data_IF_892044713552
#
_entry.id   IF_892044713552
#
_cell.length_a   1.000
_cell.length_b   1.000
_cell.length_c   1.000
_cell.angle_alpha   90.00
_cell.angle_beta   90.00
_cell.angle_gamma   90.00
#
_symmetry.space_group_name_H-M   'P 1'
#
loop_
_entity.id
_entity.type
_entity.pdbx_description
1 polymer ?
#
# COMPACT_ATOMS: atom_id res chain seq x y z
N UNK A 1 19.08 -8.14 31.05
CA UNK A 1 17.64 -7.70 31.36
C UNK A 1 16.91 -7.24 30.05
N UNK A 2 16.87 -7.54 28.93
CA UNK A 2 16.35 -6.96 28.03
C UNK A 2 14.70 -6.29 28.20
N UNK A 3 14.50 -4.93 28.57
CA UNK A 3 13.36 -4.81 28.56
C UNK A 3 13.74 -4.38 26.82
N UNK A 4 12.38 -5.10 26.20
CA UNK A 4 12.03 -5.48 24.75
C UNK A 4 10.53 -4.15 25.00
N UNK A 5 11.37 -2.97 24.48
CA UNK A 5 10.45 -1.67 23.75
C UNK A 5 9.45 -1.75 23.61
N UNK A 6 7.99 -2.08 24.59
CA UNK A 6 7.24 -2.32 24.00
C UNK A 6 6.47 -1.57 22.02
N UNK A 7 6.64 -2.78 21.60
CA UNK A 7 6.82 -2.38 19.79
C UNK A 7 5.19 -0.90 19.98
N UNK A 8 5.36 0.40 19.10
CA UNK A 8 4.79 1.13 19.22
C UNK A 8 3.65 0.43 18.42
N UNK A 9 2.18 0.42 18.58
CA UNK A 9 0.98 0.01 17.61
C UNK A 9 0.87 0.89 16.61
N UNK A 10 0.28 0.59 15.28
CA UNK A 10 0.14 1.15 13.79
C UNK A 10 -0.75 2.14 13.96
N UNK A 11 -1.69 1.63 14.95
CA UNK A 11 -2.65 2.46 15.13
C UNK A 11 -2.68 3.85 15.73
N UNK A 12 -1.11 3.92 16.71
CA UNK A 12 -0.45 4.95 17.50
C UNK A 12 -0.04 5.76 16.80
N UNK A 13 0.70 5.13 15.62
CA UNK A 13 1.49 5.87 14.21
C UNK A 13 0.98 6.53 13.63
N UNK A 14 -0.35 5.96 13.26
CA UNK A 14 -1.10 7.01 12.12
C UNK A 14 -1.56 7.67 12.88
N UNK A 15 -1.87 8.05 14.48
CA UNK A 15 -2.68 8.54 14.49
C UNK A 15 -1.52 10.24 14.92
N UNK A 16 0.00 10.32 15.12
CA UNK A 16 0.79 10.55 15.55
C UNK A 16 1.47 11.08 14.31
N UNK A 17 1.63 10.52 13.18
CA UNK A 17 1.26 10.83 11.60
C UNK A 17 0.43 11.80 10.99
N UNK A 18 -0.79 11.90 11.96
CA UNK A 18 -2.55 12.59 11.36
C UNK A 18 -3.12 11.82 10.39
N UNK A 19 -2.57 10.22 9.68
CA UNK A 19 -3.54 9.54 8.93
C UNK A 19 -4.73 9.22 9.39
N UNK A 20 -5.88 9.03 8.67
CA UNK A 20 -6.81 8.28 8.95
C UNK A 20 -6.63 7.24 7.54
N UNK A 21 -6.85 6.17 8.06
CA UNK A 21 -7.15 4.88 6.91
C UNK A 21 -8.48 5.50 6.16
N UNK A 22 -7.77 5.30 5.02
CA UNK A 22 -9.55 5.05 4.15
C UNK A 22 -10.53 4.13 4.49
N UNK A 23 -11.88 4.50 4.16
CA UNK A 23 -12.90 3.14 3.64
C UNK A 23 -12.52 2.49 2.72
N UNK A 24 -12.79 0.94 3.27
CA UNK A 24 -12.44 -0.03 2.41
C UNK A 24 -13.89 0.19 1.32
N UNK A 25 -13.99 0.31 -0.32
CA UNK A 25 -15.41 0.29 -0.31
C UNK A 25 -15.89 -1.04 -0.80
N UNK A 26 -17.10 -1.58 -0.81
CA UNK A 26 -17.34 -2.45 -0.87
C UNK A 26 -17.39 -3.00 -2.59
N UNK A 27 -17.06 -4.46 -2.93
CA UNK A 27 -16.45 -4.90 -4.06
C UNK A 27 -17.70 -4.75 -4.94
N UNK A 28 -17.36 -4.22 -6.26
CA UNK A 28 -18.95 -4.31 -7.43
C UNK A 28 -18.30 -5.30 -8.11
N UNK A 29 -17.49 -5.99 -8.17
CA UNK A 29 -17.13 -6.61 -9.46
C UNK A 29 -17.14 -8.74 -8.48
N UNK A 30 -16.81 -9.58 -8.87
CA UNK A 30 -16.03 -10.93 -8.25
C UNK A 30 -15.11 -10.74 -7.73
N UNK A 31 -14.24 -10.38 -6.98
CA UNK A 31 -13.36 -9.76 -5.66
C UNK A 31 -13.36 -9.28 -5.17
N UNK A 32 -12.59 -10.13 -3.93
CA UNK A 32 -12.75 -8.81 -2.51
C UNK A 32 -10.88 -8.67 -2.59
N UNK A 33 -11.47 -7.17 -1.51
CA UNK A 33 -10.31 -6.37 -1.36
C UNK A 33 -9.14 -6.83 -0.90
N UNK A 34 -9.40 -7.72 0.27
CA UNK A 34 -8.42 -8.50 0.70
C UNK A 34 -8.81 -10.13 1.06
N UNK A 35 -7.71 -11.18 0.88
CA UNK A 35 -8.40 -12.48 1.64
C UNK A 35 -6.97 -12.62 2.16
N UNK A 36 -7.48 -13.64 3.40
CA UNK A 36 -6.96 -14.16 4.19
C UNK A 36 -6.39 -15.86 3.76
N UNK A 37 -5.05 -15.94 4.50
CA UNK A 37 -4.69 -17.11 3.46
C UNK A 37 -3.36 -17.91 4.19
N UNK A 38 -3.48 -18.91 5.10
CA UNK A 38 -2.48 -19.27 5.90
C UNK A 38 -1.92 -18.52 6.83
N UNK A 39 -2.48 -17.78 7.04
CA UNK A 39 -2.25 -16.17 8.50
C UNK A 39 -1.26 -15.17 7.66
N UNK A 40 -1.14 -15.25 6.13
CA UNK A 40 -1.17 -14.13 5.10
C UNK A 40 -2.55 -13.31 4.69
N UNK A 41 -2.52 -12.22 4.60
CA UNK A 41 -3.31 -11.22 3.89
C UNK A 41 -2.81 -10.79 2.45
N UNK A 42 -3.52 -11.05 1.45
CA UNK A 42 -3.12 -10.53 0.01
C UNK A 42 -3.98 -9.50 -0.08
N UNK A 43 -3.93 -8.51 -0.22
CA UNK A 43 -5.03 -7.22 -1.10
C UNK A 43 -4.82 -7.17 -2.60
N UNK A 44 -5.99 -7.24 -2.78
CA UNK A 44 -6.41 -6.74 -4.60
C UNK A 44 -5.18 -5.55 -5.09
N UNK A 45 -4.95 -5.04 -6.06
CA UNK A 45 -4.20 -4.18 -6.47
C UNK A 45 -5.02 -2.74 -6.52
N UNK A 46 -4.30 -1.62 -5.64
CA UNK A 46 -5.16 -0.59 -4.82
C UNK A 46 -4.49 0.63 -5.75
N UNK A 47 -5.68 1.42 -6.41
CA UNK A 47 -4.97 2.85 -6.43
C UNK A 47 -5.43 3.69 -6.23
N UNK A 48 -4.80 5.28 -6.66
CA UNK A 48 -4.98 6.27 -5.74
C UNK A 48 -5.89 7.10 -5.47
N UNK A 49 -6.97 6.60 -5.26
CA UNK A 49 -8.39 6.89 -4.74
C UNK A 49 -8.16 7.68 -3.43
N UNK A 50 -9.07 9.20 -3.49
CA UNK A 50 -9.31 9.59 -2.55
C UNK A 50 -10.85 9.98 -2.79
N UNK A 51 -12.03 9.97 -1.78
CA UNK A 51 -12.93 10.09 -1.32
C UNK A 51 -13.66 9.82 -3.06
N UNK A 52 -13.19 8.57 -3.22
CA UNK A 52 -13.94 7.84 -4.86
C UNK A 52 -13.76 8.71 -5.86
N UNK A 53 -12.29 9.36 -5.86
CA UNK A 53 -12.10 10.02 -6.93
C UNK A 53 -10.61 9.50 -7.20
N UNK A 54 -10.28 8.69 -7.74
CA UNK A 54 -8.95 8.83 -8.96
C UNK A 54 -7.90 10.29 -9.11
N UNK A 55 -6.80 10.31 -8.53
CA UNK A 55 -6.22 11.88 -8.04
C UNK A 55 -5.63 12.17 -9.67
N UNK A 56 -5.34 11.60 -9.86
CA UNK A 56 -4.39 11.99 -11.53
C UNK A 56 -4.15 10.88 -12.25
N UNK A 57 -4.50 10.98 -13.99
CA UNK A 57 -4.41 10.07 -14.63
C UNK A 57 -2.52 10.20 -16.09
N UNK A 58 -2.22 9.11 -16.05
CA UNK A 58 -1.31 9.07 -17.27
C UNK A 58 -0.12 8.77 -17.02
N UNK A 59 0.68 9.24 -18.02
CA UNK A 59 2.28 7.64 -17.75
C UNK A 59 3.22 8.58 -17.03
N UNK A 60 3.87 7.89 -16.10
CA UNK A 60 4.94 8.18 -15.54
C UNK A 60 6.25 8.63 -16.34
N UNK A 61 7.20 10.09 -16.60
CA UNK A 61 8.10 10.31 -17.11
C UNK A 61 7.55 10.53 -17.96
N UNK A 62 6.49 11.20 -18.55
CA UNK A 62 5.42 11.70 -19.42
C UNK A 62 4.77 12.55 -19.10
N UNK A 63 3.47 12.59 -18.81
CA UNK A 63 2.88 13.72 -17.94
C UNK A 63 3.02 13.99 -16.82
N UNK A 64 3.36 12.74 -16.26
CA UNK A 64 2.91 12.52 -14.89
C UNK A 64 4.79 12.72 -14.16
N UNK A 65 5.08 13.50 -12.98
CA UNK A 65 6.65 13.32 -12.72
C UNK A 65 6.57 11.84 -11.86
N UNK A 66 8.07 12.39 -11.67
CA UNK A 66 8.53 10.60 -10.67
C UNK A 66 8.49 11.21 -9.56
N UNK A 67 8.13 12.47 -9.01
CA UNK A 67 7.71 12.57 -8.05
C UNK A 67 6.42 13.00 -7.56
N UNK A 68 5.52 12.85 -8.64
CA UNK A 68 4.21 12.93 -8.05
C UNK A 68 3.54 11.58 -8.21
N UNK A 69 3.80 11.15 -9.20
CA UNK A 69 4.18 9.25 -9.02
C UNK A 69 4.49 8.66 -7.41
N UNK A 70 5.72 9.31 -6.63
CA UNK A 70 5.69 8.62 -5.36
C UNK A 70 4.99 9.26 -4.48
N UNK A 71 4.24 10.13 -4.65
CA UNK A 71 3.00 10.68 -3.69
C UNK A 71 1.70 9.66 -4.15
N UNK A 72 1.62 9.71 -5.09
CA UNK A 72 0.28 8.50 -5.43
C UNK A 72 0.20 7.34 -5.19
N UNK A 73 1.95 6.70 -5.29
CA UNK A 73 2.21 5.71 -4.58
C UNK A 73 1.59 5.45 -3.26
N UNK A 74 2.49 6.35 -2.32
CA UNK A 74 1.84 6.12 -1.22
C UNK A 74 0.29 6.32 -0.66
N UNK A 75 -0.56 7.23 -1.18
CA UNK A 75 -1.97 7.08 -1.52
C UNK A 75 -2.56 5.74 -1.97
N UNK A 76 -2.02 5.45 -2.81
CA UNK A 76 -2.31 3.46 -2.94
C UNK A 76 -1.92 2.94 -2.22
N UNK A 77 -0.70 2.75 -1.43
CA UNK A 77 -0.18 1.86 -0.51
C UNK A 77 -1.20 2.25 0.98
N UNK A 78 -1.34 3.19 1.01
CA UNK A 78 -2.89 3.62 2.18
C UNK A 78 -3.77 2.73 2.14
N UNK A 79 -4.56 3.15 0.98
CA UNK A 79 -5.36 2.35 0.47
C UNK A 79 -5.15 0.68 0.44
N UNK A 80 -4.18 0.24 0.02
CA UNK A 80 -3.95 -1.29 0.47
C UNK A 80 -3.85 -2.00 1.79
N UNK A 81 -3.10 -0.72 2.68
CA UNK A 81 -3.38 -1.03 4.29
C UNK A 81 -4.57 -1.36 4.43
N UNK A 82 -5.69 -0.18 4.03
CA UNK A 82 -7.10 -0.31 4.64
C UNK A 82 -7.70 -1.75 4.28
N UNK A 83 -7.22 -1.79 2.93
CA UNK A 83 -8.16 -3.28 2.40
C UNK A 83 -7.27 -4.29 3.80
N UNK A 84 -6.41 -4.57 4.01
CA UNK A 84 -5.65 -5.64 4.58
C UNK A 84 -6.13 -5.76 5.90
N UNK A 85 -6.15 -4.31 6.86
CA UNK A 85 -7.03 -4.01 7.90
C UNK A 85 -8.01 -4.55 8.10
N UNK A 86 -9.08 -4.41 7.02
CA UNK A 86 -10.62 -4.44 6.88
C UNK A 86 -10.95 -5.81 6.59
N UNK A 87 -9.92 -7.31 6.95
CA UNK A 87 -9.61 -8.85 7.27
C UNK A 87 -9.72 -9.01 8.17
N UNK A 88 -9.04 -8.41 9.63
CA UNK A 88 -8.00 -8.42 10.53
C UNK A 88 -8.30 -7.99 10.94
N UNK A 89 -9.49 -7.13 11.29
CA UNK A 89 -9.83 -6.75 12.86
C UNK A 89 -9.48 -5.55 12.63
N UNK A 90 -8.89 -4.74 12.16
CA UNK A 90 -8.29 -3.52 12.24
C UNK A 90 -6.14 -3.04 11.76
N UNK A 91 -5.92 -1.96 11.40
CA UNK A 91 -4.35 -2.08 11.36
C UNK A 91 -3.66 -2.67 12.43
N UNK A 92 -3.96 -2.61 13.59
CA UNK A 92 -3.29 -3.36 14.42
C UNK A 92 -3.29 -5.00 14.28
N UNK A 93 -4.57 -5.58 13.58
CA UNK A 93 -4.36 -7.07 13.72
C UNK A 93 -3.01 -6.95 12.16
N UNK A 94 -2.49 -6.50 11.60
CA UNK A 94 -1.40 -6.92 10.86
C UNK A 94 0.10 -6.79 11.97
N UNK A 95 0.59 -8.12 11.74
CA UNK A 95 1.79 -8.41 12.42
C UNK A 95 3.00 -7.96 11.91
N UNK A 96 2.99 -7.69 10.11
CA UNK A 96 4.32 -7.39 9.65
C UNK A 96 3.81 -7.00 8.18
N UNK A 97 4.89 -6.35 7.19
CA UNK A 97 4.52 -6.30 5.43
C UNK A 97 5.43 -7.08 5.39
N UNK A 98 5.10 -8.10 4.58
CA UNK A 98 5.82 -9.40 3.82
C UNK A 98 6.34 -8.69 2.25
N UNK A 99 5.55 -8.31 1.77
CA UNK A 99 6.15 -7.89 0.15
C UNK A 99 4.66 -6.60 -0.05
N UNK A 100 5.61 -5.74 -0.97
CA UNK A 100 4.66 -4.90 -1.83
C UNK A 100 4.86 -4.67 -3.13
N UNK A 101 4.37 -4.67 -3.66
CA UNK A 101 4.28 -4.44 -5.20
C UNK A 101 3.51 -3.27 -5.95
N UNK A 102 4.81 -2.61 -7.24
CA UNK A 102 4.51 -1.18 -7.27
C UNK A 102 4.27 -1.49 -8.64
N UNK A 103 3.50 -1.16 -9.18
CA UNK A 103 3.04 -1.12 -10.78
C UNK A 103 2.97 0.32 -11.16
N UNK A 104 3.76 0.87 -12.25
CA UNK A 104 4.09 2.18 -12.33
C UNK A 104 3.59 1.87 -13.95
N UNK A 105 2.66 2.95 -14.45
CA UNK A 105 2.05 2.67 -15.85
C UNK A 105 3.26 4.07 -16.23
N UNK A 106 4.35 3.74 -16.77
CA UNK A 106 5.52 4.24 -17.18
C UNK A 106 5.51 4.62 -19.18
N UNK A 107 6.23 5.73 -19.17
CA UNK A 107 7.09 5.85 -20.19
C UNK A 107 8.15 5.20 -21.26
N UNK A 108 7.49 4.37 -22.00
CA UNK A 108 8.97 3.49 -22.55
C UNK A 108 10.39 3.77 -22.16
N UNK A 109 10.77 5.11 -22.22
CA UNK A 109 12.17 5.74 -21.57
C UNK A 109 11.82 5.47 -19.94
N UNK A 110 11.30 5.26 -19.56
CA UNK A 110 11.54 5.55 -17.83
C UNK A 110 11.86 4.34 -17.42
N UNK A 111 12.92 4.52 -16.01
CA UNK A 111 13.30 3.48 -15.67
C UNK A 111 13.57 3.55 -14.39
N UNK A 112 12.57 4.91 -13.47
CA UNK A 112 12.56 5.00 -12.48
C UNK A 112 11.73 3.97 -11.13
N UNK A 113 11.09 3.72 -11.76
CA UNK A 113 9.89 2.69 -11.15
C UNK A 113 10.15 2.64 -9.56
N UNK A 114 11.63 2.19 -9.11
CA UNK A 114 12.13 1.97 -7.77
C UNK A 114 11.99 3.61 -6.65
N UNK A 115 11.80 4.61 -7.83
CA UNK A 115 11.92 5.61 -7.10
C UNK A 115 10.54 6.01 -6.49
N UNK A 116 9.61 5.94 -7.82
CA UNK A 116 8.55 6.16 -7.41
C UNK A 116 8.10 5.23 -6.09
N UNK A 117 8.21 4.01 -6.30
CA UNK A 117 7.88 3.14 -5.31
C UNK A 117 7.85 3.49 -3.91
N UNK A 118 9.12 4.06 -3.89
CA UNK A 118 9.39 4.89 -2.48
C UNK A 118 8.57 5.25 -1.48
N UNK A 119 7.73 5.99 -2.33
CA UNK A 119 6.18 6.75 -1.56
C UNK A 119 5.79 5.88 -0.74
N UNK A 120 5.36 4.92 -1.78
CA UNK A 120 4.55 4.09 -0.75
C UNK A 120 5.80 2.67 0.43
N UNK A 121 6.85 2.36 0.17
CA UNK A 121 7.60 1.60 1.05
C UNK A 121 7.98 2.83 2.62
N UNK A 122 7.94 4.12 2.30
CA UNK A 122 8.49 5.17 3.50
C UNK A 122 7.12 4.75 4.36
N UNK A 123 5.71 4.97 3.66
CA UNK A 123 4.26 4.79 4.03
C UNK A 123 4.41 3.82 5.02
N UNK A 124 5.20 2.45 4.67
CA UNK A 124 4.57 1.64 5.40
C UNK A 124 6.10 1.22 6.43
N UNK A 125 6.99 1.85 6.32
CA UNK A 125 8.31 1.94 7.69
C UNK A 125 7.43 3.41 8.49
N UNK A 126 7.01 4.32 7.92
CA UNK A 126 6.43 5.31 9.43
C UNK A 126 5.21 4.70 10.06
N UNK A 127 4.59 3.86 9.73
CA UNK A 127 2.95 3.09 10.15
C UNK A 127 3.67 2.12 10.85
N UNK A 128 4.62 1.14 10.00
CA UNK A 128 5.13 -0.31 10.92
C UNK A 128 6.24 -0.40 11.62
N UNK A 129 7.12 0.75 11.88
CA UNK A 129 8.53 0.72 11.92
C UNK A 129 9.14 -0.20 11.73
N UNK A 130 10.34 -1.36 11.92
CA UNK A 130 10.70 -2.51 11.85
C UNK A 130 9.61 -3.55 11.08
N UNK A 131 8.87 -3.72 11.52
CA UNK A 131 7.68 -4.86 10.80
C UNK A 131 6.94 -3.83 9.52
N UNK A 132 7.42 -3.02 9.10
CA UNK A 132 7.54 -2.15 8.11
C UNK A 132 8.53 -2.44 6.93
N UNK A 133 9.42 -3.27 7.17
CA UNK A 133 10.65 -3.54 6.30
C UNK A 133 10.39 -4.92 5.58
N UNK A 134 10.26 -4.84 3.97
CA UNK A 134 9.35 -5.64 3.57
C UNK A 134 10.01 -6.19 1.73
N UNK A 135 10.11 -7.02 1.11
CA UNK A 135 10.60 -7.61 0.45
C UNK A 135 9.50 -6.52 -1.11
N UNK A 136 10.42 -6.34 -1.86
CA UNK A 136 9.74 -5.42 -2.69
C UNK A 136 9.93 -5.43 -4.37
N UNK A 137 8.82 -5.51 -5.45
CA UNK A 137 8.92 -5.23 -6.70
C UNK A 137 8.75 -3.95 -7.38
N UNK A 138 9.40 -3.53 -8.00
CA UNK A 138 8.59 -2.08 -8.30
C UNK A 138 9.31 -1.99 -10.42
N UNK A 139 7.97 -2.20 -11.01
CA UNK A 139 7.89 -3.00 -12.46
C UNK A 139 7.25 -1.81 -13.06
N UNK A 140 7.38 -1.61 -14.25
CA UNK A 140 6.80 -0.64 -15.15
C UNK A 140 5.73 -1.55 -16.35
N UNK A 141 4.78 -1.07 -16.53
CA UNK A 141 3.56 -1.50 -17.41
C UNK A 141 3.40 -0.37 -18.27
N UNK A 142 2.70 -0.66 -19.45
CA UNK A 142 2.20 0.01 -20.45
C UNK A 142 1.29 0.83 -19.94
N UNK A 143 -0.32 0.15 -19.50
CA UNK A 143 -1.19 0.89 -18.78
C UNK A 143 -1.85 0.18 -17.79
N UNK A 144 -2.54 1.05 -17.02
CA UNK A 144 -3.12 0.67 -16.07
C UNK A 144 -4.38 0.84 -15.96
N UNK A 145 -5.62 0.32 -14.93
CA UNK A 145 -6.95 0.43 -15.24
C UNK A 145 -7.15 1.91 -14.72
N UNK A 146 -7.99 2.70 -15.61
CA UNK A 146 -8.89 4.26 -15.47
C UNK A 146 -7.58 4.89 -15.89
N UNK A 147 -6.83 4.53 -16.56
CA UNK A 147 -5.43 5.50 -17.02
C UNK A 147 -4.46 5.69 -15.66
N UNK A 148 -4.90 5.19 -14.43
CA UNK A 148 -3.86 5.14 -13.57
C UNK A 148 -2.51 5.45 -13.54
N UNK A 149 -1.36 6.84 -12.90
CA UNK A 149 -0.21 6.25 -13.32
C UNK A 149 0.39 5.17 -11.99
N UNK A 150 -0.10 4.67 -10.93
CA UNK A 150 0.48 3.62 -10.49
C UNK A 150 -0.86 2.73 -9.97
N UNK A 151 -0.13 1.21 -9.17
CA UNK A 151 -0.93 0.52 -8.40
C UNK A 151 0.04 -0.28 -7.68
N UNK A 152 -0.82 -0.25 -6.21
CA UNK A 152 -0.33 -1.10 -5.38
C UNK A 152 -0.78 -2.52 -4.66
N UNK A 153 -0.33 -3.97 -4.60
CA UNK A 153 -0.80 -4.45 -3.95
C UNK A 153 0.22 -4.85 -2.95
N UNK A 154 -0.07 -5.46 -1.70
CA UNK A 154 0.57 -6.00 -0.30
C UNK A 154 0.18 -7.33 -0.21
N UNK A 155 1.38 -8.01 0.20
CA UNK A 155 1.14 -8.85 1.62
C UNK A 155 1.58 -8.62 2.64
N UNK A 156 0.74 -8.96 3.32
CA UNK A 156 1.30 -9.01 5.02
C UNK A 156 0.58 -9.91 5.68
N UNK A 157 1.37 -10.45 6.87
CA UNK A 157 1.10 -10.95 8.38
C UNK A 157 -0.01 -10.84 8.98
N UNK A 158 -1.07 -11.38 9.59
CA UNK A 158 -1.77 -11.34 10.42
C UNK A 158 -1.18 -11.77 11.93
N UNK A 159 -1.96 -11.09 12.55
CA UNK A 159 -1.23 -11.80 14.49
C UNK A 159 -2.35 -12.67 14.75
N UNK A 160 -1.89 -13.71 15.20
CA UNK A 160 -2.68 -14.57 15.58
C UNK A 160 -3.79 -14.52 16.24
N UNK A 161 -3.67 -13.67 17.09
CA UNK A 161 -5.16 -12.92 17.44
C UNK A 161 -6.72 -12.53 16.56
N UNK A 162 -6.24 -12.53 15.45
CA UNK A 162 -6.85 -12.11 14.14
C UNK A 162 -7.67 -13.31 13.46
N UNK A 163 -7.72 -14.83 13.98
CA UNK A 163 -8.29 -15.58 13.76
C UNK A 163 -9.57 -16.46 15.03
#
# INVERSE_FOLDING_TARGET
>A
MNEELAEVAASTRLAELGITLPAVPAPVAAYLPAVVSAGQVFTAGQLPFVDGHLLETGKVGAGVSPERAAELARVAALNAVAAAASVVGGVDGIRRVVKLVVFVASDPAFTGQPQVANGASELLLSVFGERGRHARSAVGVAVLPLDSPVEVELVVEASAASF
#
